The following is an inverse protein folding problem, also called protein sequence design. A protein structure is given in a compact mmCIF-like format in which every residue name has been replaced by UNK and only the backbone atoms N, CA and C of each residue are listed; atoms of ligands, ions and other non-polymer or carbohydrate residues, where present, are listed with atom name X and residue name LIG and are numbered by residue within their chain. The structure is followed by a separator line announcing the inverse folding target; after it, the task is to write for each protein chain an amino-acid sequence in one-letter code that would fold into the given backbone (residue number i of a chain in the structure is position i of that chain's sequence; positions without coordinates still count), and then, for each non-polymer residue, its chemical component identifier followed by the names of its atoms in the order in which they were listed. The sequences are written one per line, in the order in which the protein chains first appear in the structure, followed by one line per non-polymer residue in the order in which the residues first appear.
data_IF_411048007197
#
_entry.id   IF_411048007197
#
_cell.length_a   1.000
_cell.length_b   1.000
_cell.length_c   1.000
_cell.angle_alpha   90.00
_cell.angle_beta   90.00
_cell.angle_gamma   90.00
#
_symmetry.space_group_name_H-M   'P 1'
#
loop_
_entity.id
_entity.type
_entity.pdbx_description
1 polymer ?
#
# COMPACT_ATOMS: atom_id res chain seq x y z
N UNK A 1 10.84 11.21 -11.70
CA UNK A 1 10.09 9.90 -10.61
C UNK A 1 8.82 10.52 -10.65
N UNK A 2 8.29 11.92 -9.96
CA UNK A 2 7.08 12.66 -9.77
C UNK A 2 5.80 12.80 -10.90
N UNK A 3 6.51 12.88 -12.42
CA UNK A 3 5.87 12.93 -13.38
C UNK A 3 5.33 11.88 -13.57
N UNK A 4 6.04 10.53 -13.19
CA UNK A 4 5.39 9.31 -13.36
C UNK A 4 5.08 8.22 -12.40
N UNK A 5 4.71 9.07 -11.16
CA UNK A 5 4.63 8.81 -10.13
C UNK A 5 2.56 8.59 -9.95
N UNK A 6 2.10 7.88 -9.25
CA UNK A 6 0.39 7.58 -9.28
C UNK A 6 -0.12 8.21 -8.05
N UNK A 7 -1.24 9.09 -7.97
CA UNK A 7 -2.10 9.27 -7.57
C UNK A 7 -2.96 8.10 -6.53
N UNK A 8 -3.14 8.94 -5.31
CA UNK A 8 -3.87 7.65 -4.64
C UNK A 8 -5.76 6.99 -5.80
N UNK A 9 -6.27 8.34 -5.68
CA UNK A 9 -7.47 8.51 -6.46
C UNK A 9 -6.73 8.69 -8.39
N UNK A 10 -5.97 9.01 -8.48
CA UNK A 10 -5.81 9.04 -9.87
C UNK A 10 -5.93 8.26 -11.10
N UNK A 11 -5.88 8.53 -12.12
CA UNK A 11 -6.66 8.30 -13.44
C UNK A 11 -6.16 6.46 -13.76
N UNK A 12 -4.84 6.28 -12.99
CA UNK A 12 -3.94 4.96 -13.13
C UNK A 12 -4.51 4.14 -12.04
N UNK A 13 -4.50 4.83 -10.78
CA UNK A 13 -5.60 4.26 -9.73
C UNK A 13 -6.74 3.50 -10.39
N UNK A 14 -7.74 4.53 -10.63
CA UNK A 14 -8.83 4.33 -11.42
C UNK A 14 -8.87 3.39 -12.10
N UNK A 15 -8.23 3.27 -13.21
CA UNK A 15 -7.79 2.41 -14.06
C UNK A 15 -7.69 0.50 -13.75
N UNK A 16 -7.00 0.35 -12.78
CA UNK A 16 -7.02 -0.55 -11.78
C UNK A 16 -7.67 -1.24 -10.95
N UNK A 17 -8.19 0.46 -10.53
CA UNK A 17 -9.99 -0.66 -9.39
C UNK A 17 -10.62 -0.96 -10.38
N UNK A 18 -11.09 -0.15 -11.75
CA UNK A 18 -12.54 -0.59 -12.58
C UNK A 18 -11.27 -2.09 -13.34
N UNK A 19 -10.07 -2.64 -13.22
CA UNK A 19 -10.36 -3.85 -13.77
C UNK A 19 -10.25 -5.12 -12.76
N UNK A 20 -9.66 -4.70 -11.23
CA UNK A 20 -10.36 -5.36 -10.04
C UNK A 20 -11.70 -5.64 -9.92
N UNK A 21 -12.92 -5.07 -10.34
CA UNK A 21 -14.30 -4.62 -10.28
C UNK A 21 -14.84 -5.35 -11.16
N UNK A 22 -14.34 -5.47 -12.90
CA UNK A 22 -14.67 -6.23 -13.92
C UNK A 22 -14.11 -7.73 -13.87
N UNK A 23 -13.23 -7.76 -13.32
CA UNK A 23 -13.10 -9.04 -13.08
C UNK A 23 -13.10 -9.85 -12.16
N UNK A 24 -13.63 -8.89 -11.01
CA UNK A 24 -14.16 -9.60 -9.55
C UNK A 24 -12.74 -10.52 -9.09
N UNK A 25 -11.45 -9.75 -9.06
CA UNK A 25 -10.26 -10.16 -8.63
C UNK A 25 -9.82 -8.99 -7.61
N UNK A 26 -9.08 -9.51 -6.48
CA UNK A 26 -8.41 -8.90 -5.58
C UNK A 26 -7.15 -8.74 -5.66
N UNK A 27 -6.86 -7.42 -6.13
CA UNK A 27 -5.44 -7.23 -6.00
C UNK A 27 -4.21 -6.27 -5.25
N UNK A 28 -3.32 -6.34 -4.85
CA UNK A 28 -2.44 -5.60 -4.12
C UNK A 28 -1.10 -5.37 -4.99
N UNK A 29 -1.19 -3.96 -4.94
CA UNK A 29 -0.37 -3.38 -6.22
C UNK A 29 1.07 -3.09 -5.65
N UNK A 30 2.26 -2.54 -5.82
CA UNK A 30 3.21 -1.62 -5.14
C UNK A 30 3.02 -0.68 -5.97
N UNK A 31 3.48 0.77 -5.80
CA UNK A 31 3.59 2.09 -6.47
C UNK A 31 4.25 2.71 -5.74
N UNK A 32 4.73 3.83 -6.46
CA UNK A 32 5.66 4.79 -6.76
C UNK A 32 4.29 6.36 -6.15
N UNK A 33 3.82 6.08 -5.10
CA UNK A 33 2.56 7.25 -5.06
C UNK A 33 3.53 8.87 -4.74
N UNK A 34 2.98 9.47 -5.63
CA UNK A 34 3.08 11.44 -5.38
C UNK A 34 1.68 11.60 -4.95
N UNK A 35 2.02 12.69 -3.56
CA UNK A 35 0.78 13.48 -2.70
C UNK A 35 1.68 14.56 -2.43
N UNK A 36 1.00 15.86 -2.76
CA UNK A 36 2.02 16.87 -2.39
C UNK A 36 3.08 17.19 -3.52
N UNK A 37 4.26 18.02 -2.99
CA UNK A 37 5.25 17.60 -3.18
C UNK A 37 6.07 16.66 -3.18
N UNK A 38 5.64 15.48 -2.36
CA UNK A 38 6.61 14.40 -1.60
C UNK A 38 6.29 12.93 -2.48
N UNK A 39 7.18 12.12 -2.57
CA UNK A 39 7.07 10.51 -3.31
C UNK A 39 7.09 9.73 -1.90
N UNK A 40 6.00 8.87 -2.36
CA UNK A 40 5.99 7.30 -0.94
C UNK A 40 6.14 6.33 -1.86
N UNK A 41 6.99 5.36 -1.23
CA UNK A 41 6.87 3.75 -1.67
C UNK A 41 5.55 3.25 -0.92
N UNK A 42 4.60 2.89 -1.73
CA UNK A 42 3.46 2.35 -1.49
C UNK A 42 2.50 1.46 -1.73
N UNK A 43 1.86 0.14 -1.04
CA UNK A 43 1.18 -0.32 -1.83
C UNK A 43 -0.24 -0.18 -1.41
N UNK A 44 -0.65 -0.35 -2.47
CA UNK A 44 -2.30 -0.24 -3.00
C UNK A 44 -3.13 -1.55 -3.17
N UNK A 45 -4.50 -1.47 -2.18
CA UNK A 45 -5.13 -2.46 -2.10
C UNK A 45 -6.45 -2.55 -2.97
N UNK A 46 -6.74 -3.16 -3.84
CA UNK A 46 -8.12 -3.20 -4.79
C UNK A 46 -8.80 -4.45 -4.53
N UNK A 47 -9.90 -4.25 -4.37
CA UNK A 47 -11.10 -5.62 -4.23
C UNK A 47 -12.02 -5.62 -5.51
N UNK A 48 -12.79 -6.75 -5.07
CA UNK A 48 -14.13 -6.88 -6.32
C UNK A 48 -15.06 -5.12 -6.42
N UNK A 49 -14.90 -4.69 -5.26
CA UNK A 49 -15.98 -3.45 -5.24
C UNK A 49 -14.77 -2.41 -5.73
N UNK A 50 -13.92 -2.37 -5.85
CA UNK A 50 -12.81 -1.24 -6.31
C UNK A 50 -11.37 -0.65 -5.11
N UNK A 51 -11.30 0.31 -5.30
CA UNK A 51 -9.94 0.84 -4.12
C UNK A 51 -10.40 0.37 -2.60
N UNK A 52 -9.78 -0.18 -1.97
CA UNK A 52 -9.86 -0.38 -0.33
C UNK A 52 -8.84 0.11 0.43
N UNK A 53 -7.53 0.93 0.46
CA UNK A 53 -6.89 1.76 1.15
C UNK A 53 -5.47 1.21 0.41
N UNK A 54 -4.50 1.96 1.54
CA UNK A 54 -3.15 1.96 0.66
C UNK A 54 -1.83 1.87 1.98
N UNK A 55 -1.32 0.78 2.45
CA UNK A 55 0.41 1.16 3.17
C UNK A 55 0.93 2.00 2.58
N UNK A 56 1.85 2.97 3.20
CA UNK A 56 2.77 3.56 2.98
C UNK A 56 4.24 2.80 3.97
N UNK A 57 5.48 2.81 3.12
CA UNK A 57 6.34 2.57 3.92
C UNK A 57 6.91 3.40 5.11
N UNK A 58 6.88 2.44 5.95
CA UNK A 58 7.05 3.26 7.38
C UNK A 58 8.54 4.23 6.93
N UNK A 59 9.37 3.50 7.04
CA UNK A 59 10.79 3.85 7.01
C UNK A 59 11.21 3.70 6.13
N UNK A 60 11.55 4.54 4.62
CA UNK A 60 12.91 4.22 3.41
C UNK A 60 13.78 3.90 3.95
N UNK A 61 14.87 2.47 3.41
CA UNK A 61 15.35 2.15 3.67
C UNK A 61 17.46 3.10 3.00
N UNK A 62 17.79 3.88 3.98
CA UNK A 62 19.28 4.26 3.23
C UNK A 62 19.08 4.93 2.24
N UNK A 63 19.44 5.12 0.73
CA UNK A 63 19.73 6.12 0.12
C UNK A 63 18.02 6.18 0.02
N UNK A 64 17.03 5.30 -0.11
CA UNK A 64 15.63 5.42 -0.52
C UNK A 64 15.06 7.15 0.41
N UNK A 65 15.48 7.58 1.61
CA UNK A 65 15.36 7.83 2.24
C UNK A 65 15.40 10.18 1.23
N UNK A 66 16.57 9.76 0.59
CA UNK A 66 16.56 10.89 -0.03
C UNK A 66 15.50 11.50 -1.15
N UNK A 67 14.52 10.65 -1.32
CA UNK A 67 13.76 10.15 -2.26
C UNK A 67 12.13 10.20 -1.56
N UNK A 68 11.99 9.50 -1.04
CA UNK A 68 10.77 9.08 0.05
C UNK A 68 10.47 9.45 0.72
N UNK A 69 9.13 10.01 1.13
CA UNK A 69 8.75 10.34 2.69
C UNK A 69 8.64 9.06 3.75
N UNK A 70 8.52 9.50 4.85
CA UNK A 70 8.32 8.86 5.83
C UNK A 70 6.74 8.29 5.72
N UNK A 71 6.41 6.90 5.76
CA UNK A 71 5.17 6.75 6.11
C UNK A 71 4.74 6.48 7.81
N UNK A 72 3.37 6.41 7.84
CA UNK A 72 2.95 6.35 9.48
C UNK A 72 2.13 5.48 10.00
N UNK A 73 2.35 5.16 11.10
CA UNK A 73 0.87 4.07 12.02
C UNK A 73 -0.21 3.93 11.63
N UNK A 74 -0.95 4.98 10.71
CA UNK A 74 -2.30 5.36 10.18
C UNK A 74 -2.68 4.14 8.90
N UNK A 75 -1.65 4.24 8.27
CA UNK A 75 -1.72 3.21 7.04
C UNK A 75 -1.14 2.05 7.48
N UNK A 76 -1.23 1.44 8.59
CA UNK A 76 -1.25 -0.27 8.29
C UNK A 76 -2.50 -0.65 8.46
N UNK A 77 -3.65 -1.07 7.28
CA UNK A 77 -4.62 -1.43 7.54
C UNK A 77 -4.69 -3.20 6.74
N UNK A 78 -5.49 -4.03 7.87
CA UNK A 78 -5.34 -4.99 7.23
C UNK A 78 -6.98 -4.94 6.94
N UNK A 79 -7.33 -5.86 5.64
CA UNK A 79 -8.44 -6.32 5.07
C UNK A 79 -9.38 -7.25 5.12
N UNK A 80 -10.48 -7.35 5.58
CA UNK A 80 -11.29 -8.71 5.63
C UNK A 80 -11.50 -8.72 3.73
N UNK A 81 -11.37 -10.47 3.87
CA UNK A 81 -11.61 -10.45 2.51
C UNK A 81 -12.74 -11.93 2.40
N UNK A 82 -12.83 -12.12 1.32
CA UNK A 82 -13.52 -14.04 1.01
C UNK A 82 -12.59 -14.71 1.08
N UNK A 83 -11.05 -14.54 0.84
CA UNK A 83 -9.78 -15.22 1.22
C UNK A 83 -9.38 -15.36 2.24
N UNK A 84 -9.88 -14.57 3.35
CA UNK A 84 -9.18 -13.87 4.73
C UNK A 84 -8.57 -12.85 4.58
N UNK A 85 -7.84 -12.79 6.05
CA UNK A 85 -7.24 -11.17 5.82
C UNK A 85 -5.99 -11.13 5.18
N UNK A 86 -5.74 -9.90 4.66
CA UNK A 86 -4.93 -9.63 3.97
C UNK A 86 -3.90 -8.11 4.36
N UNK A 87 -2.67 -7.99 4.09
CA UNK A 87 -2.07 -7.29 4.83
C UNK A 87 -0.65 -7.09 4.20
N UNK A 88 0.03 -6.05 4.64
CA UNK A 88 1.47 -6.42 3.29
C UNK A 88 2.74 -5.23 3.87
N UNK A 89 3.21 -5.62 4.11
CA UNK A 89 4.64 -5.20 4.52
C UNK A 89 5.88 -5.06 3.48
N UNK A 90 6.49 -3.75 3.01
CA UNK A 90 7.04 -3.43 2.09
C UNK A 90 8.70 -3.45 2.76
N UNK A 91 9.57 -4.32 2.36
CA UNK A 91 11.07 -4.59 1.83
C UNK A 91 11.45 -5.16 3.56
N UNK A 92 12.28 -4.12 3.82
CA UNK A 92 12.96 -4.01 5.51
C UNK A 92 12.08 -4.00 6.77
N UNK A 93 10.59 -3.84 6.32
CA UNK A 93 9.33 -3.58 7.27
C UNK A 93 9.25 -4.89 7.76
N UNK A 94 9.83 -5.95 7.10
CA UNK A 94 9.17 -7.24 7.51
C UNK A 94 10.41 -7.51 8.63
N UNK A 95 11.61 -6.99 8.83
CA UNK A 95 12.46 -7.26 9.81
C UNK A 95 11.74 -6.53 10.77
N UNK A 96 11.07 -4.93 10.98
CA UNK A 96 10.61 -4.71 11.94
C UNK A 96 9.56 -5.59 13.40
N UNK A 97 10.01 -5.60 14.28
CA UNK A 97 9.32 -6.43 15.09
C UNK A 97 7.91 -6.10 15.24
N UNK A 98 7.93 -4.87 16.01
CA UNK A 98 6.75 -4.01 15.89
C UNK A 98 5.70 -3.96 15.30
N UNK A 99 6.34 -4.23 13.79
CA UNK A 99 5.18 -3.71 12.66
C UNK A 99 4.40 -5.02 12.79
N UNK A 100 4.93 -6.25 12.43
CA UNK A 100 4.88 -7.92 12.47
C UNK A 100 3.90 -7.96 13.52
N UNK A 101 4.42 -7.95 14.67
CA UNK A 101 3.37 -7.76 16.09
C UNK A 101 1.78 -6.83 15.56
N UNK A 102 1.86 -5.85 14.94
CA UNK A 102 0.52 -5.08 14.79
C UNK A 102 -0.13 -6.18 13.69
N UNK A 103 0.56 -6.20 12.99
CA UNK A 103 -0.31 -6.97 11.88
C UNK A 103 -0.87 -7.96 12.51
N UNK A 104 0.11 -9.01 13.49
CA UNK A 104 -0.46 -10.01 13.90
C UNK A 104 -1.68 -9.97 14.91
N UNK A 105 -1.29 -8.99 15.46
CA UNK A 105 -2.67 -8.80 16.65
C UNK A 105 -3.89 -8.17 15.77
N UNK A 106 -3.63 -8.05 14.54
CA UNK A 106 -4.79 -7.77 13.67
C UNK A 106 -5.59 -8.89 13.27
N UNK A 107 -5.06 -10.06 13.21
CA UNK A 107 -5.16 -11.37 12.87
C UNK A 107 -4.70 -11.91 11.50
N UNK A 108 -3.59 -11.02 10.94
CA UNK A 108 -2.69 -11.92 9.90
C UNK A 108 -1.92 -12.95 10.96
N UNK A 109 -2.45 -14.11 9.80
CA UNK A 109 -1.35 -15.64 10.36
C UNK A 109 -0.31 -15.65 9.31
#
# INVERSE_FOLDING_TARGET
YYNSAIEEHGPESERIANMATKYKIIMVVGVIERDGGTLYCSIFYYGCDGYMGKHRKLMPTELERCIWGFGDGSTMPVFDTPLGKIGGAICWENYMPLYRVTLYSKGIC
#
